data_IF_272222942006
#
_entry.id   IF_272222942006
#
_cell.length_a   1.000
_cell.length_b   1.000
_cell.length_c   1.000
_cell.angle_alpha   90.00
_cell.angle_beta   90.00
_cell.angle_gamma   90.00
#
_symmetry.space_group_name_H-M   'P 1'
#
loop_
_entity.id
_entity.type
_entity.pdbx_description
1 polymer ?
#
# COMPACT_ATOMS: atom_id res chain seq x y z
N UNK A 1 1.51 3.06 -21.75
CA UNK A 1 1.16 4.08 -20.64
C UNK A 1 1.85 4.48 -20.19
N UNK A 2 2.17 4.25 -18.75
CA UNK A 2 3.11 5.01 -18.06
C UNK A 2 4.49 4.73 -18.46
N UNK A 3 4.73 3.64 -18.51
CA UNK A 3 6.45 3.58 -19.52
C UNK A 3 6.28 4.08 -20.44
N UNK A 4 5.26 4.64 -21.38
CA UNK A 4 5.44 5.47 -22.35
C UNK A 4 5.73 6.59 -22.06
N UNK A 5 6.01 7.20 -20.67
CA UNK A 5 5.58 8.22 -20.20
C UNK A 5 7.35 8.68 -19.36
N UNK A 6 8.28 7.52 -19.37
CA UNK A 6 9.43 7.38 -19.32
C UNK A 6 9.24 6.98 -18.08
N UNK A 7 8.38 6.21 -17.24
CA UNK A 7 8.28 5.44 -15.89
C UNK A 7 8.44 4.10 -16.22
N UNK A 8 9.74 3.91 -14.88
CA UNK A 8 10.45 2.35 -15.24
C UNK A 8 8.73 1.57 -14.89
N UNK A 9 9.31 0.46 -15.50
CA UNK A 9 8.29 -0.78 -15.11
C UNK A 9 8.58 -1.42 -13.86
N UNK A 10 7.94 -1.69 -12.88
CA UNK A 10 8.37 -2.57 -11.39
C UNK A 10 8.56 -4.02 -12.58
N UNK A 11 9.17 -4.58 -11.77
CA UNK A 11 9.41 -5.89 -12.02
C UNK A 11 9.07 -7.24 -11.76
N UNK A 12 8.66 -6.82 -10.40
CA UNK A 12 7.96 -7.29 -9.45
C UNK A 12 5.91 -7.87 -9.91
N UNK A 13 6.06 -9.00 -10.01
CA UNK A 13 4.60 -8.92 -9.64
C UNK A 13 3.85 -8.29 -8.81
N UNK A 14 2.80 -8.03 -9.47
CA UNK A 14 1.09 -7.14 -8.40
C UNK A 14 0.83 -7.99 -7.79
N UNK A 15 0.72 -8.00 -6.63
CA UNK A 15 0.52 -8.52 -5.14
C UNK A 15 -0.89 -7.24 -4.35
N UNK A 16 -1.69 -6.83 -4.43
CA UNK A 16 -2.68 -6.32 -4.17
C UNK A 16 -2.76 -6.84 -2.98
N UNK A 17 -2.32 -5.47 -1.86
CA UNK A 17 -2.56 -5.91 -0.89
C UNK A 17 -2.46 -4.28 0.41
N UNK A 18 -3.50 -4.65 1.46
CA UNK A 18 -3.22 -3.40 2.09
C UNK A 18 -1.89 -3.46 3.21
N UNK A 19 -1.06 -2.62 3.51
CA UNK A 19 -0.12 -2.54 4.07
C UNK A 19 -0.34 -1.81 5.24
N UNK A 20 -0.16 -2.60 6.41
CA UNK A 20 -1.35 -2.53 8.00
C UNK A 20 -0.05 -1.51 8.77
N UNK A 21 1.37 -1.82 8.78
CA UNK A 21 2.70 -1.69 9.50
C UNK A 21 3.52 -2.06 8.67
N UNK A 22 5.09 -1.25 9.19
CA UNK A 22 6.21 -2.24 8.23
C UNK A 22 7.37 -2.51 9.95
N UNK A 23 7.49 -3.78 10.28
CA UNK A 23 8.28 -3.94 11.53
C UNK A 23 10.21 -3.19 11.32
N UNK A 24 10.37 -2.51 12.04
CA UNK A 24 11.47 -1.89 11.74
C UNK A 24 12.76 -2.17 12.68
N UNK A 25 12.19 -3.32 13.73
CA UNK A 25 13.14 -4.05 14.61
C UNK A 25 12.58 -5.77 14.96
N UNK A 26 13.48 -6.21 15.51
CA UNK A 26 13.47 -7.73 15.45
C UNK A 26 12.48 -7.67 16.88
N UNK A 27 13.02 -6.51 18.08
CA UNK A 27 11.91 -7.10 19.00
C UNK A 27 10.33 -6.98 18.92
N UNK A 28 10.53 -8.13 19.77
CA UNK A 28 9.30 -8.65 20.26
C UNK A 28 8.48 -9.23 18.71
N UNK A 29 9.46 -9.60 17.23
CA UNK A 29 8.96 -10.58 16.54
C UNK A 29 8.56 -11.92 16.40
N UNK A 30 8.78 -12.57 17.52
CA UNK A 30 8.02 -13.74 17.31
C UNK A 30 6.60 -13.92 18.38
N UNK A 31 6.39 -13.23 18.94
CA UNK A 31 5.09 -13.09 19.36
C UNK A 31 4.28 -12.54 18.43
N UNK A 32 4.80 -11.75 17.83
CA UNK A 32 3.69 -10.73 16.62
C UNK A 32 3.45 -11.67 15.40
N UNK A 33 4.02 -12.73 15.32
CA UNK A 33 4.60 -13.76 13.89
C UNK A 33 3.15 -15.32 14.55
N UNK A 34 3.53 -15.46 15.90
CA UNK A 34 2.62 -16.62 16.28
C UNK A 34 1.33 -15.75 16.80
N UNK A 35 0.87 -14.40 16.68
CA UNK A 35 -0.34 -13.96 17.02
C UNK A 35 -1.13 -13.21 15.78
N UNK A 36 -0.86 -13.20 14.28
CA UNK A 36 -0.76 -12.95 13.41
C UNK A 36 -2.23 -14.63 12.71
N UNK A 37 -1.87 -15.66 12.88
CA UNK A 37 -2.56 -16.53 12.22
C UNK A 37 -4.07 -16.40 12.86
N UNK A 38 -4.34 -15.73 13.77
CA UNK A 38 -5.63 -15.50 14.59
C UNK A 38 -6.79 -14.80 13.29
N UNK A 39 -6.26 -13.98 12.97
CA UNK A 39 -6.69 -13.17 11.68
C UNK A 39 -6.85 -13.78 10.24
N UNK A 40 -5.95 -14.86 9.95
CA UNK A 40 -6.09 -15.02 8.91
C UNK A 40 -7.00 -15.18 7.68
N UNK A 41 -8.49 -15.96 8.23
CA UNK A 41 -9.58 -15.88 7.64
C UNK A 41 -10.36 -14.99 8.25
N UNK A 42 -9.86 -13.21 8.83
CA UNK A 42 -10.92 -12.48 9.20
C UNK A 42 -11.16 -11.56 8.11
N UNK A 43 -12.74 -11.22 8.32
CA UNK A 43 -13.20 -10.28 7.02
C UNK A 43 -12.67 -9.35 7.31
N UNK A 44 -12.09 -7.79 6.70
CA UNK A 44 -12.09 -7.03 7.45
C UNK A 44 -12.75 -5.84 7.17
N UNK A 45 -13.38 -6.06 6.07
CA UNK A 45 -14.31 -5.50 5.42
C UNK A 45 -14.45 -5.34 3.75
N UNK A 46 -14.89 -4.97 3.19
CA UNK A 46 -14.94 -4.67 1.63
C UNK A 46 -14.87 -3.18 0.82
N UNK A 47 -14.34 -3.00 0.30
CA UNK A 47 -14.36 -1.69 -0.24
C UNK A 47 -14.35 -1.24 -1.37
N UNK A 48 -15.44 -0.78 -1.84
CA UNK A 48 -15.89 -0.26 -3.40
C UNK A 48 -14.88 0.71 -3.73
N UNK A 49 -14.08 0.77 -5.03
CA UNK A 49 -13.06 1.15 -5.86
C UNK A 49 -13.63 2.19 -6.64
N UNK A 50 -13.64 3.50 -6.84
CA UNK A 50 -14.36 4.46 -7.34
C UNK A 50 -13.54 5.67 -8.28
N UNK A 51 -11.89 5.81 -7.51
CA UNK A 51 -11.25 6.12 -8.18
C UNK A 51 -9.88 5.87 -8.10
N UNK A 52 -8.84 5.84 -9.29
CA UNK A 52 -7.73 5.95 -9.14
C UNK A 52 -7.02 7.10 -9.26
N UNK A 53 -5.66 7.36 -7.94
CA UNK A 53 -5.21 8.67 -7.86
C UNK A 53 -3.66 8.23 -8.10
N UNK A 54 -3.31 9.62 -8.41
CA UNK A 54 -1.80 9.60 -8.77
C UNK A 54 -1.17 10.14 -7.40
N UNK A 55 -0.31 9.77 -6.54
CA UNK A 55 0.02 10.50 -5.53
C UNK A 55 1.70 10.78 -5.28
N UNK A 56 1.97 11.78 -4.61
CA UNK A 56 3.22 12.12 -4.51
C UNK A 56 3.71 11.84 -3.04
N UNK A 57 4.84 11.16 -2.66
CA UNK A 57 5.42 10.92 -1.42
C UNK A 57 6.62 11.38 -1.24
N UNK A 58 6.50 12.60 -0.58
CA UNK A 58 7.98 13.18 -0.17
C UNK A 58 8.40 12.67 1.16
N UNK A 59 9.31 12.31 1.10
CA UNK A 59 10.16 11.39 2.14
C UNK A 59 11.06 12.77 3.37
N UNK A 60 10.50 12.84 4.39
CA UNK A 60 11.41 13.88 4.92
C UNK A 60 11.49 13.07 6.51
N UNK A 61 12.15 13.77 7.53
CA UNK A 61 13.17 12.87 8.32
C UNK A 61 11.94 12.71 9.33
N UNK A 62 11.15 13.36 10.10
CA UNK A 62 10.07 12.74 10.56
C UNK A 62 8.86 12.31 10.22
N UNK A 63 8.94 12.13 8.80
CA UNK A 63 7.60 10.58 7.91
C UNK A 63 7.48 11.34 6.52
N UNK A 64 7.02 10.72 5.63
CA UNK A 64 6.65 10.83 4.39
C UNK A 64 5.12 11.97 4.53
N UNK A 65 5.60 13.02 3.83
CA UNK A 65 4.06 13.46 3.67
C UNK A 65 3.85 13.16 2.07
N UNK A 66 2.42 12.94 2.23
CA UNK A 66 1.81 12.59 1.03
C UNK A 66 0.88 13.37 0.36
N UNK A 67 1.08 13.34 -0.94
CA UNK A 67 -0.20 14.55 -1.32
C UNK A 67 -0.82 14.40 -3.15
N UNK A 68 -2.33 14.29 -2.78
CA UNK A 68 -2.97 13.52 -4.15
C UNK A 68 -2.73 14.30 -5.14
N UNK A 69 -2.04 14.32 -6.34
CA UNK A 69 -1.60 15.22 -7.31
C UNK A 69 -2.68 15.17 -8.53
N UNK A 70 -3.56 13.98 -8.73
CA UNK A 70 -4.61 13.92 -9.79
C UNK A 70 -5.76 12.58 -9.13
N UNK A 71 -6.49 12.53 -9.57
CA UNK A 71 -7.75 11.68 -9.56
C UNK A 71 -8.44 11.21 -10.46
N UNK A 72 -8.79 10.10 -11.33
CA UNK A 72 -9.56 9.75 -12.02
C UNK A 72 -10.82 8.87 -11.32
N UNK A 73 -12.07 9.09 -11.88
CA UNK A 73 -13.25 8.27 -11.48
C UNK A 73 -13.08 6.83 -12.30
N UNK A 74 -13.60 5.95 -11.59
CA UNK A 74 -13.55 5.08 -12.25
C UNK A 74 -15.27 4.56 -12.70
N UNK A 75 -16.18 4.37 -14.12
CA UNK A 75 -17.11 3.83 -14.58
C UNK A 75 -17.36 2.88 -13.09
N UNK A 76 -18.66 3.08 -12.67
CA UNK A 76 -19.20 2.33 -11.94
C UNK A 76 -20.28 1.12 -12.37
#
# INVERSE_FOLDING_TARGET
>A
AFVELGVQAEGREFRPHLTLARVRSPRNLKALVEALPKFAEEAFGTQAVSELAVMRSDLKPEGPTYTKLAAVKLPG
#
